data_IF_120441023974
#
_entry.id   IF_120441023974
#
_cell.length_a   1.000
_cell.length_b   1.000
_cell.length_c   1.000
_cell.angle_alpha   90.00
_cell.angle_beta   90.00
_cell.angle_gamma   90.00
#
_symmetry.space_group_name_H-M   'P 1'
#
loop_
_entity.id
_entity.type
_entity.pdbx_description
1 polymer ?
#
# COMPACT_ATOMS: atom_id res chain seq x y z
N UNK A 1 19.71 4.05 16.20
CA UNK A 1 19.87 5.62 16.60
C UNK A 1 21.29 5.93 17.34
N UNK A 2 21.63 4.38 18.31
CA UNK A 2 22.84 4.59 19.09
C UNK A 2 23.82 4.02 17.87
N UNK A 3 24.24 3.17 17.29
CA UNK A 3 24.73 2.74 15.91
C UNK A 3 25.07 4.01 14.88
N UNK A 4 24.04 4.67 15.03
CA UNK A 4 23.95 6.45 14.11
C UNK A 4 25.61 7.09 14.53
N UNK A 5 24.81 7.33 16.06
CA UNK A 5 25.61 7.65 16.98
C UNK A 5 27.36 7.74 16.90
N UNK A 6 27.47 6.48 17.31
CA UNK A 6 28.71 6.10 17.19
C UNK A 6 29.69 5.64 16.41
N UNK A 7 28.95 5.40 15.28
CA UNK A 7 29.51 5.66 13.77
C UNK A 7 28.61 6.00 12.43
N UNK A 8 28.19 7.37 12.34
CA UNK A 8 28.10 7.70 11.24
C UNK A 8 28.14 7.64 9.43
N UNK A 9 27.73 6.61 9.20
CA UNK A 9 27.91 6.09 8.02
C UNK A 9 26.41 6.11 7.38
N UNK A 10 26.52 6.06 5.88
CA UNK A 10 24.73 6.12 5.35
C UNK A 10 24.16 4.96 5.49
N UNK A 11 24.57 3.75 5.41
CA UNK A 11 23.74 2.43 6.15
C UNK A 11 23.10 3.01 7.51
N UNK A 12 24.25 3.29 8.62
CA UNK A 12 23.31 3.25 9.85
C UNK A 12 22.28 4.69 9.68
N UNK A 13 22.60 5.65 8.92
CA UNK A 13 21.19 6.72 8.87
C UNK A 13 20.06 6.53 8.15
N UNK A 14 19.98 5.61 6.97
CA UNK A 14 18.64 4.98 6.76
C UNK A 14 18.48 3.75 7.09
N UNK A 15 19.51 2.89 8.31
CA UNK A 15 18.52 2.07 8.63
C UNK A 15 17.60 2.97 10.24
N UNK A 16 18.70 4.25 11.05
CA UNK A 16 18.55 4.33 12.26
C UNK A 16 17.76 5.79 12.26
N UNK A 17 18.47 6.62 12.29
CA UNK A 17 17.21 7.93 12.18
C UNK A 17 15.91 8.41 11.16
N UNK A 18 16.72 8.14 9.52
CA UNK A 18 15.79 8.40 8.75
C UNK A 18 14.52 7.06 9.03
N UNK A 19 14.37 6.21 9.49
CA UNK A 19 13.24 4.93 9.85
C UNK A 19 12.66 5.64 10.83
N UNK A 20 12.90 6.18 11.99
CA UNK A 20 12.14 6.43 12.75
C UNK A 20 11.19 7.60 12.40
N UNK A 21 11.79 9.05 11.59
CA UNK A 21 11.30 9.67 10.71
C UNK A 21 10.15 9.37 10.18
N UNK A 22 10.48 8.58 9.14
CA UNK A 22 9.80 7.78 8.35
C UNK A 22 7.96 7.55 8.85
N UNK A 23 8.33 6.56 10.24
CA UNK A 23 7.73 5.98 11.35
C UNK A 23 6.64 7.06 11.82
N UNK A 24 7.31 7.94 12.55
CA UNK A 24 6.69 9.04 13.01
C UNK A 24 5.66 10.05 11.69
N UNK A 25 6.06 9.86 10.73
CA UNK A 25 5.35 10.46 9.76
C UNK A 25 4.26 9.78 9.24
N UNK A 26 4.75 8.47 8.79
CA UNK A 26 3.57 7.45 8.41
C UNK A 26 2.13 7.24 9.78
N UNK A 27 2.60 7.47 10.79
CA UNK A 27 1.70 6.82 11.93
C UNK A 27 0.96 8.40 12.28
N UNK A 28 1.64 9.29 12.35
CA UNK A 28 0.87 10.44 13.27
C UNK A 28 0.15 10.98 11.83
N UNK A 29 0.52 10.73 10.64
CA UNK A 29 -0.15 11.46 9.80
C UNK A 29 -1.30 10.42 9.12
N UNK A 30 -1.17 9.23 9.07
CA UNK A 30 -2.29 8.30 9.12
C UNK A 30 -3.65 8.62 10.04
N UNK A 31 -2.97 8.78 11.19
CA UNK A 31 -3.86 9.06 12.70
C UNK A 31 -4.89 10.57 12.15
N UNK A 32 -4.07 11.21 12.02
CA UNK A 32 -4.53 12.51 11.51
C UNK A 32 -5.47 12.18 10.35
N UNK A 33 -5.19 11.43 9.33
CA UNK A 33 -5.59 12.01 8.05
C UNK A 33 -7.52 10.85 8.65
N UNK A 34 -7.19 10.16 9.15
CA UNK A 34 -8.36 9.08 9.70
C UNK A 34 -9.46 9.75 10.59
N UNK A 35 -8.53 10.76 11.90
CA UNK A 35 -9.66 12.06 12.49
C UNK A 35 -10.37 12.83 11.56
N UNK A 36 -9.22 13.59 10.66
CA UNK A 36 -10.11 14.47 9.62
C UNK A 36 -11.15 14.00 9.05
N UNK A 37 -11.22 12.69 8.31
CA UNK A 37 -12.17 12.18 7.49
C UNK A 37 -13.13 12.24 8.53
N UNK A 38 -12.97 11.50 9.70
CA UNK A 38 -14.36 11.02 10.48
C UNK A 38 -15.01 12.52 10.99
N UNK A 39 -14.07 13.46 11.49
CA UNK A 39 -14.30 14.55 11.75
C UNK A 39 -15.33 15.21 10.97
N UNK A 40 -14.74 15.50 9.55
CA UNK A 40 -15.43 15.99 8.42
C UNK A 40 -17.16 15.08 8.28
N UNK A 41 -16.88 13.82 8.51
CA UNK A 41 -18.24 13.18 8.34
C UNK A 41 -18.90 13.45 9.46
N UNK A 42 -18.69 13.89 10.37
CA UNK A 42 -19.30 14.10 11.30
C UNK A 42 -20.19 15.04 10.89
N UNK A 43 -19.46 16.45 10.01
CA UNK A 43 -19.63 18.05 10.16
C UNK A 43 -20.93 18.24 9.03
N UNK A 44 -20.40 16.45 7.86
CA UNK A 44 -21.82 16.63 6.87
C UNK A 44 -23.20 16.34 7.38
N UNK A 45 -23.25 15.82 8.65
CA UNK A 45 -24.89 15.23 9.05
C UNK A 45 -25.27 14.42 8.06
N UNK A 46 -25.50 13.96 6.72
CA UNK A 46 -26.16 13.57 6.24
C UNK A 46 -25.08 11.94 6.28
N UNK A 47 -24.05 11.85 6.36
CA UNK A 47 -23.00 10.43 6.59
C UNK A 47 -23.48 9.90 7.43
N UNK A 48 -22.95 9.96 8.84
CA UNK A 48 -23.20 9.19 9.83
C UNK A 48 -24.84 8.67 10.08
N UNK A 49 -25.57 9.57 10.37
CA UNK A 49 -26.98 9.44 10.59
C UNK A 49 -27.83 7.72 9.39
N UNK A 50 -27.11 7.79 8.12
CA UNK A 50 -27.93 6.88 7.22
C UNK A 50 -26.73 5.73 7.38
N UNK A 51 -25.79 5.64 7.95
CA UNK A 51 -25.22 4.47 8.12
C UNK A 51 -25.67 3.55 8.45
N UNK A 52 -25.34 1.77 7.71
CA UNK A 52 -26.23 1.26 8.10
C UNK A 52 -25.34 -0.13 8.11
N UNK A 53 -24.91 -0.74 9.63
CA UNK A 53 -23.95 -1.52 10.19
C UNK A 53 -24.12 -2.97 9.04
N UNK A 54 -25.26 -3.25 8.87
CA UNK A 54 -25.41 -4.52 7.69
C UNK A 54 -25.19 -4.34 6.51
N UNK A 55 -25.61 -3.44 6.21
CA UNK A 55 -25.12 -2.85 4.52
C UNK A 55 -23.89 -2.48 4.61
N UNK A 56 -23.25 -2.09 5.40
CA UNK A 56 -21.91 -1.66 5.49
C UNK A 56 -21.13 -2.96 4.78
N UNK A 57 -20.98 -4.03 6.07
CA UNK A 57 -20.20 -5.07 6.48
C UNK A 57 -20.75 -6.00 5.01
N UNK A 58 -21.23 -6.16 4.30
CA UNK A 58 -21.68 -6.29 3.22
C UNK A 58 -21.30 -6.31 2.21
N UNK A 59 -21.44 -4.66 2.24
CA UNK A 59 -20.79 -3.73 0.75
C UNK A 59 -19.29 -3.99 0.65
N UNK A 60 -18.24 -4.02 2.09
CA UNK A 60 -16.99 -4.25 2.75
C UNK A 60 -16.58 -5.39 1.99
N UNK A 61 -17.71 -6.56 2.29
CA UNK A 61 -17.20 -7.88 1.86
C UNK A 61 -17.24 -8.02 0.77
N UNK A 62 -18.47 -7.85 -0.16
CA UNK A 62 -18.10 -7.87 -1.32
C UNK A 62 -17.12 -7.36 -2.38
N UNK A 63 -16.46 -6.03 -2.01
CA UNK A 63 -15.13 -5.24 -2.51
C UNK A 63 -14.23 -6.00 -2.24
N UNK A 64 -13.61 -6.55 -1.08
CA UNK A 64 -12.49 -7.12 -0.72
C UNK A 64 -12.27 -8.40 -1.13
N UNK A 65 -13.36 -9.02 -1.62
CA UNK A 65 -13.29 -10.24 -2.23
C UNK A 65 -13.34 -9.94 -3.59
N UNK A 66 -12.13 -10.47 -4.46
CA UNK A 66 -12.11 -10.51 -5.72
C UNK A 66 -13.19 -11.32 -6.44
N UNK A 67 -13.73 -9.96 -7.46
CA UNK A 67 -14.75 -10.58 -8.22
C UNK A 67 -16.41 -10.66 -7.11
N UNK A 68 -16.17 -10.02 -6.29
CA UNK A 68 -17.70 -10.58 -5.36
C UNK A 68 -18.50 -9.30 -5.45
N UNK A 69 -18.26 -8.11 -6.11
CA UNK A 69 -18.70 -6.76 -6.79
C UNK A 69 -18.80 -7.23 -8.39
N UNK A 70 -20.25 -6.69 -8.67
CA UNK A 70 -20.70 -6.70 -10.43
C UNK A 70 -19.63 -5.64 -10.97
N UNK A 71 -18.98 -4.32 -9.96
CA UNK A 71 -18.32 -3.48 -11.01
C UNK A 71 -16.59 -4.55 -11.28
N UNK A 72 -16.46 -5.52 -10.46
CA UNK A 72 -15.27 -6.32 -10.27
C UNK A 72 -15.20 -7.10 -11.63
N UNK A 73 -16.55 -8.00 -11.41
CA UNK A 73 -16.87 -8.95 -13.17
C UNK A 73 -16.93 -8.36 -14.01
N UNK A 74 -17.39 -7.19 -14.29
CA UNK A 74 -17.52 -6.41 -15.45
C UNK A 74 -15.99 -5.93 -16.21
N UNK A 75 -15.08 -5.84 -15.34
CA UNK A 75 -13.78 -5.22 -15.65
C UNK A 75 -12.65 -6.36 -15.15
N UNK A 76 -13.05 -7.76 -15.69
CA UNK A 76 -11.69 -8.58 -14.89
C UNK A 76 -10.75 -8.61 -15.10
N UNK A 77 -9.79 -7.94 -16.57
CA UNK A 77 -8.17 -7.67 -16.41
C UNK A 77 -7.86 -7.03 -14.69
N UNK A 78 -8.54 -5.81 -14.83
CA UNK A 78 -8.41 -4.55 -13.89
C UNK A 78 -8.59 -5.23 -12.55
N UNK A 79 -9.76 -6.20 -12.46
CA UNK A 79 -9.73 -7.05 -11.21
C UNK A 79 -8.60 -7.71 -10.99
N UNK A 80 -8.29 -8.30 -11.79
CA UNK A 80 -7.02 -9.75 -11.04
C UNK A 80 -5.71 -9.11 -10.91
N UNK A 81 -5.23 -7.76 -11.90
CA UNK A 81 -4.36 -7.12 -11.41
C UNK A 81 -4.24 -6.26 -10.72
N UNK A 82 -5.35 -5.43 -10.44
CA UNK A 82 -5.55 -5.21 -8.97
C UNK A 82 -5.32 -5.69 -7.81
N UNK A 83 -6.23 -6.86 -7.73
CA UNK A 83 -5.73 -7.56 -6.66
C UNK A 83 -4.74 -8.35 -6.26
N UNK A 84 -4.04 -9.11 -7.12
CA UNK A 84 -2.69 -9.21 -7.27
C UNK A 84 -1.61 -8.57 -7.22
N UNK A 85 -1.39 -7.39 -7.34
CA UNK A 85 -0.90 -5.98 -7.32
C UNK A 85 -0.87 -6.13 -5.38
N UNK A 86 -2.26 -6.14 -4.85
CA UNK A 86 -2.31 -5.45 -3.41
C UNK A 86 -1.85 -6.77 -2.50
N UNK A 87 -2.44 -7.41 -2.90
CA UNK A 87 -2.23 -9.20 -2.24
C UNK A 87 -0.71 -9.55 -2.12
N UNK A 88 0.15 -9.40 -2.79
CA UNK A 88 1.59 -9.23 -3.24
C UNK A 88 2.56 -8.10 -2.44
N UNK A 89 1.95 -6.65 -2.93
CA UNK A 89 2.51 -5.52 -1.96
C UNK A 89 2.19 -5.87 -0.40
N UNK A 90 0.72 -5.96 -0.06
CA UNK A 90 0.68 -6.23 1.13
C UNK A 90 1.07 -7.33 1.68
N UNK A 91 1.45 -8.83 1.35
CA UNK A 91 1.76 -9.72 1.81
C UNK A 91 3.69 -9.98 1.83
N UNK A 92 3.74 -9.42 0.53
CA UNK A 92 5.55 -10.02 0.80
C UNK A 92 6.16 -9.01 2.08
N UNK A 93 6.13 -8.12 1.81
CA UNK A 93 6.97 -7.09 3.20
C UNK A 93 6.61 -7.86 4.58
N UNK A 94 5.19 -8.13 4.53
CA UNK A 94 4.98 -8.88 6.14
C UNK A 94 5.48 -10.19 6.25
N UNK A 95 5.82 -10.85 5.62
CA UNK A 95 5.87 -12.50 5.55
C UNK A 95 7.67 -12.71 4.70
N UNK A 96 8.30 -11.71 4.29
CA UNK A 96 9.42 -12.05 4.16
C UNK A 96 10.31 -12.57 5.01
N UNK A 97 11.41 -13.29 5.10
CA UNK A 97 12.30 -13.48 6.18
C UNK A 97 13.30 -11.99 6.61
N UNK A 98 13.73 -11.80 5.69
CA UNK A 98 14.44 -10.52 5.96
C UNK A 98 13.72 -9.24 6.40
N UNK A 99 12.21 -9.28 6.36
CA UNK A 99 11.63 -8.08 7.08
C UNK A 99 11.44 -8.49 8.37
N UNK A 100 10.89 -9.64 8.61
CA UNK A 100 10.85 -10.74 9.88
C UNK A 100 11.88 -10.70 11.25
N UNK A 101 13.21 -10.90 10.46
CA UNK A 101 14.45 -10.62 10.78
C UNK A 101 14.65 -9.57 11.36
N UNK A 102 14.36 -7.98 10.92
CA UNK A 102 14.27 -6.98 11.48
C UNK A 102 13.81 -6.70 12.41
N UNK A 103 12.65 -7.26 12.32
CA UNK A 103 11.30 -7.51 13.69
C UNK A 103 11.98 -8.04 15.03
N UNK A 104 12.44 -9.14 14.51
CA UNK A 104 13.27 -10.04 16.04
C UNK A 104 14.36 -9.66 16.10
N UNK A 105 15.12 -8.51 15.42
CA UNK A 105 16.11 -8.03 16.24
C UNK A 105 15.91 -6.72 17.14
N UNK A 106 14.84 -6.16 16.35
CA UNK A 106 14.67 -4.92 16.74
C UNK A 106 13.77 -5.19 18.33
N UNK A 107 12.88 -6.20 18.34
CA UNK A 107 11.85 -6.03 19.06
C UNK A 107 11.43 -7.39 19.71
N UNK A 108 12.78 -8.86 19.66
CA UNK A 108 12.49 -10.06 19.55
C UNK A 108 11.09 -10.61 19.04
N UNK A 109 10.39 -9.82 18.23
CA UNK A 109 8.84 -10.57 17.91
C UNK A 109 9.38 -11.56 16.40
N UNK A 110 9.20 -12.48 16.49
CA UNK A 110 8.97 -13.10 14.97
C UNK A 110 7.37 -14.21 14.53
N UNK A 111 7.21 -14.19 13.31
CA UNK A 111 6.16 -14.92 12.94
C UNK A 111 6.86 -15.89 11.64
N UNK A 112 5.38 -16.37 11.30
CA UNK A 112 5.94 -17.08 10.23
C UNK A 112 6.38 -16.65 8.73
N UNK A 113 6.70 -17.44 7.68
CA UNK A 113 7.65 -16.53 6.82
C UNK A 113 7.65 -17.20 5.57
N UNK A 114 7.11 -16.50 4.62
CA UNK A 114 6.85 -17.43 2.70
C UNK A 114 8.24 -18.22 2.54
N UNK A 115 8.36 -18.89 2.04
CA UNK A 115 9.34 -20.05 0.88
C UNK A 115 9.84 -18.64 -0.14
N UNK A 116 10.96 -18.91 -0.09
CA UNK A 116 11.97 -17.99 -0.83
C UNK A 116 10.96 -17.49 -2.25
N UNK A 117 10.89 -18.66 -3.15
CA UNK A 117 10.44 -19.17 -4.15
C UNK A 117 9.25 -18.29 -4.69
N UNK A 118 8.55 -18.47 -3.47
CA UNK A 118 6.83 -17.72 -3.77
C UNK A 118 6.94 -16.31 -3.37
N UNK A 119 7.95 -15.63 -2.07
CA UNK A 119 8.51 -14.18 -1.79
C UNK A 119 8.95 -13.60 -3.47
N UNK A 120 9.67 -14.36 -4.12
CA UNK A 120 10.41 -13.80 -5.50
C UNK A 120 9.17 -13.55 -6.17
N UNK A 121 8.32 -14.60 -6.71
CA UNK A 121 7.64 -14.76 -7.65
C UNK A 121 6.29 -13.44 -7.09
N UNK A 122 5.90 -13.31 -6.23
CA UNK A 122 5.01 -12.51 -5.81
C UNK A 122 5.91 -11.14 -5.69
N UNK A 123 7.46 -11.08 -5.26
CA UNK A 123 7.95 -9.66 -6.52
C UNK A 123 7.89 -9.12 -7.26
N UNK A 124 8.14 -10.49 -8.61
CA UNK A 124 7.96 -10.32 -9.66
C UNK A 124 6.56 -9.55 -10.35
N UNK A 125 5.65 -10.13 -9.58
CA UNK A 125 4.00 -9.77 -9.91
C UNK A 125 3.62 -8.01 -9.67
N UNK A 126 4.56 -8.38 -8.16
CA UNK A 126 4.05 -6.08 -8.35
C UNK A 126 4.84 -5.47 -8.96
N UNK A 127 5.97 -5.80 -9.29
CA UNK A 127 6.82 -5.07 -10.43
C UNK A 127 6.17 -5.32 -11.96
N UNK A 128 5.82 -6.74 -12.16
CA UNK A 128 4.83 -6.29 -13.96
C UNK A 128 3.66 -5.65 -13.58
N UNK A 129 3.11 -5.86 -12.23
CA UNK A 129 1.66 -5.12 -12.18
C UNK A 129 1.91 -3.48 -12.01
N UNK A 130 3.37 -3.04 -11.27
CA UNK A 130 3.66 -1.27 -11.34
C UNK A 130 3.60 -0.94 -12.74
N UNK A 131 4.08 -1.50 -13.84
CA UNK A 131 4.51 -1.28 -15.21
C UNK A 131 3.21 -1.18 -16.11
N UNK A 132 2.37 -2.69 -15.86
CA UNK A 132 0.73 -2.84 -16.29
C UNK A 132 0.20 -1.55 -15.94
N UNK A 133 -0.01 -0.71 -14.49
CA UNK A 133 -1.00 0.13 -13.92
C UNK A 133 0.23 1.60 -15.23
N UNK A 134 1.39 1.74 -15.69
CA UNK A 134 1.88 2.69 -15.55
C UNK A 134 1.62 3.08 -17.29
N UNK A 135 2.02 1.53 -18.08
CA UNK A 135 1.12 1.62 -19.25
C UNK A 135 0.32 1.72 -19.36
N UNK A 136 -1.13 1.69 -18.90
CA UNK A 136 -2.47 2.02 -19.02
C UNK A 136 -2.47 3.44 -18.49
N UNK A 137 -2.20 3.69 -17.18
CA UNK A 137 -2.38 5.23 -17.71
C UNK A 137 -1.47 6.01 -18.83
N UNK A 138 -0.68 5.85 -19.60
CA UNK A 138 -0.26 6.41 -20.39
C UNK A 138 -1.49 5.97 -21.79
N UNK A 139 -1.83 4.73 -22.11
CA UNK A 139 -2.70 4.18 -23.20
C UNK A 139 -3.66 4.56 -23.21
N UNK A 140 -4.74 4.44 -21.92
CA UNK A 140 -6.15 4.13 -22.07
C UNK A 140 -6.30 6.12 -21.78
N UNK A 141 -6.67 6.47 -22.66
CA UNK A 141 -7.26 7.78 -22.73
C UNK A 141 -8.22 8.48 -21.67
N UNK A 142 -9.16 7.17 -20.65
CA UNK A 142 -10.02 7.96 -20.21
C UNK A 142 -8.99 7.93 -18.78
N UNK A 143 -8.09 7.27 -18.59
CA UNK A 143 -7.25 7.13 -17.41
C UNK A 143 -6.28 8.27 -17.54
N UNK A 144 -5.59 8.31 -18.64
CA UNK A 144 -4.66 9.26 -18.70
C UNK A 144 -5.33 10.83 -18.97
N UNK A 145 -6.32 11.37 -19.16
CA UNK A 145 -7.15 12.10 -18.94
C UNK A 145 -6.93 13.03 -17.32
N UNK A 146 -7.07 12.10 -16.69
CA UNK A 146 -7.47 12.11 -14.86
C UNK A 146 -6.04 12.12 -14.11
N UNK A 147 -5.34 11.23 -15.02
CA UNK A 147 -3.55 11.28 -14.17
C UNK A 147 -3.05 12.69 -13.89
N UNK A 148 -2.42 12.67 -12.95
CA UNK A 148 -1.55 13.51 -12.53
C UNK A 148 0.02 13.00 -12.40
N UNK A 149 0.90 14.19 -12.21
CA UNK A 149 2.39 14.10 -11.86
C UNK A 149 2.40 12.88 -10.80
N UNK A 150 1.85 12.82 -9.43
CA UNK A 150 1.98 12.34 -8.06
C UNK A 150 1.90 11.14 -8.55
N UNK A 151 0.38 10.47 -9.25
CA UNK A 151 0.26 9.47 -9.63
C UNK A 151 1.37 8.50 -9.88
N UNK A 152 2.29 8.97 -11.15
CA UNK A 152 3.34 8.19 -11.72
C UNK A 152 4.38 8.14 -11.24
N UNK A 153 4.82 8.94 -10.20
CA UNK A 153 5.72 9.38 -8.91
C UNK A 153 5.32 8.20 -7.96
N UNK A 154 4.12 7.66 -7.57
CA UNK A 154 3.68 7.06 -6.47
C UNK A 154 3.99 5.55 -7.56
N UNK A 155 3.70 5.25 -8.82
CA UNK A 155 3.75 4.12 -8.96
C UNK A 155 5.22 3.72 -9.56
N UNK A 156 6.28 4.73 -9.32
CA UNK A 156 7.50 4.65 -9.94
C UNK A 156 8.03 3.91 -8.20
N UNK A 157 8.12 5.01 -7.30
CA UNK A 157 8.82 4.43 -5.32
C UNK A 157 8.15 3.49 -5.17
N UNK A 158 6.66 2.87 -5.56
CA UNK A 158 6.12 1.33 -5.31
C UNK A 158 7.52 0.38 -6.13
N UNK A 159 7.21 0.75 -7.63
CA UNK A 159 8.04 -0.25 -8.22
C UNK A 159 9.33 -0.46 -7.73
N UNK A 160 10.19 0.89 -7.55
CA UNK A 160 11.91 0.79 -7.03
C UNK A 160 11.88 0.23 -5.97
N UNK A 161 10.90 0.35 -4.83
CA UNK A 161 11.15 -0.16 -3.68
C UNK A 161 11.21 -1.67 -3.69
N UNK A 162 10.27 -2.50 -4.71
CA UNK A 162 10.19 -3.86 -4.82
C UNK A 162 11.30 -4.00 -5.54
N UNK A 163 11.68 -3.86 -6.82
CA UNK A 163 12.92 -4.02 -7.61
C UNK A 163 14.01 -4.04 -7.06
N UNK A 164 14.13 -2.62 -6.27
CA UNK A 164 15.80 -2.06 -5.91
C UNK A 164 16.04 -3.55 -4.52
N UNK A 165 14.67 -4.26 -3.94
CA UNK A 165 14.72 -5.04 -2.87
C UNK A 165 14.94 -6.56 -3.54
N UNK A 166 14.49 -6.72 -5.07
CA UNK A 166 14.99 -8.02 -5.77
C UNK A 166 16.31 -8.06 -5.60
N UNK A 167 16.72 -7.05 -6.57
CA UNK A 167 17.96 -7.26 -7.16
C UNK A 167 18.82 -7.00 -6.02
N UNK A 168 18.78 -6.74 -4.58
CA UNK A 168 19.32 -6.50 -3.82
C UNK A 168 20.04 -8.02 -3.00
N UNK A 169 18.73 -9.24 -3.55
CA UNK A 169 18.48 -10.13 -2.71
C UNK A 169 19.04 -11.40 -3.62
N UNK A 170 18.85 -10.58 -5.11
CA UNK A 170 19.93 -11.88 -6.54
C UNK A 170 21.16 -10.90 -6.79
N UNK A 171 21.57 -9.55 -6.29
CA UNK A 171 22.89 -9.07 -6.64
C UNK A 171 23.27 -8.88 -8.37
N UNK A 172 22.28 -8.95 -8.98
CA UNK A 172 22.50 -9.05 -10.10
C UNK A 172 23.37 -7.38 -11.19
N UNK A 173 22.78 -6.13 -10.75
CA UNK A 173 23.26 -5.05 -11.25
C UNK A 173 24.35 -3.71 -10.61
N UNK A 174 24.38 -3.93 -9.27
CA UNK A 174 24.96 -2.89 -8.12
C UNK A 174 25.35 -3.75 -7.60
N UNK A 175 26.20 -3.66 -6.61
CA UNK A 175 26.63 -3.65 -5.36
C UNK A 175 25.46 -4.18 -4.86
N UNK A 176 25.57 -5.61 -3.33
CA UNK A 176 23.85 -5.60 -2.63
C UNK A 176 24.06 -4.17 -1.20
N UNK A 177 25.12 -4.32 -1.06
CA UNK A 177 24.95 -2.55 -0.09
C UNK A 177 24.32 -1.92 -1.03
N UNK A 178 24.65 -1.30 -2.32
CA UNK A 178 24.12 -0.12 -2.94
C UNK A 178 22.62 -0.41 -2.93
N UNK A 179 22.20 -1.49 -3.33
CA UNK A 179 20.95 -2.19 -4.04
C UNK A 179 19.72 -2.39 -2.38
N UNK A 180 20.56 -2.41 -0.97
CA UNK A 180 19.99 -2.16 -0.05
C UNK A 180 19.64 -0.79 0.81
N UNK A 181 20.62 -0.09 0.27
CA UNK A 181 19.97 1.32 0.82
C UNK A 181 19.20 1.94 0.15
N UNK A 182 19.65 1.77 -1.38
CA UNK A 182 17.88 2.50 -2.14
C UNK A 182 17.05 1.77 -1.98
N UNK A 183 17.04 0.61 -1.62
CA UNK A 183 15.50 -0.48 -1.10
C UNK A 183 14.95 0.36 0.46
N UNK A 184 15.91 0.38 1.15
CA UNK A 184 15.32 1.44 2.50
C UNK A 184 15.02 2.47 2.25
N UNK A 185 15.71 3.13 1.82
CA UNK A 185 14.98 4.95 0.94
C UNK A 185 13.96 4.94 0.15
N UNK A 186 14.12 4.07 -0.42
CA UNK A 186 12.52 3.78 -1.43
C UNK A 186 11.49 3.33 -0.64
N UNK A 187 11.48 2.36 0.39
CA UNK A 187 10.65 1.57 1.41
C UNK A 187 10.29 2.82 2.94
N UNK A 188 11.41 4.07 3.03
CA UNK A 188 11.07 5.16 3.71
C UNK A 188 10.04 5.81 3.15
N UNK A 189 10.52 6.20 2.05
CA UNK A 189 9.70 7.39 1.10
C UNK A 189 8.19 7.01 0.66
N UNK A 190 8.01 5.63 0.59
CA UNK A 190 6.92 4.94 0.54
C UNK A 190 5.84 4.84 1.78
N UNK A 191 6.63 4.97 3.02
CA UNK A 191 5.89 5.04 4.29
C UNK A 191 5.44 6.50 4.50
N UNK A 192 6.42 7.21 4.11
CA UNK A 192 5.98 8.95 4.43
C UNK A 192 4.93 9.30 3.53
N UNK A 193 4.58 8.70 2.35
CA UNK A 193 3.83 9.00 1.19
C UNK A 193 2.66 8.55 1.45
N UNK A 194 2.23 7.55 2.40
CA UNK A 194 1.21 6.90 2.31
C UNK A 194 0.12 7.64 3.40
N UNK A 195 0.34 8.59 4.37
CA UNK A 195 -0.87 9.67 4.80
C UNK A 195 -0.45 11.12 3.85
N UNK A 196 0.53 11.37 3.32
CA UNK A 196 0.25 12.61 2.20
C UNK A 196 0.11 12.46 1.17
N UNK A 197 -0.08 11.12 0.38
CA UNK A 197 -0.72 11.15 -0.88
C UNK A 197 -2.00 10.24 -1.30
N UNK A 198 -2.60 10.21 -2.68
CA UNK A 198 -3.59 9.58 -2.72
C UNK A 198 -3.42 7.98 -2.59
N UNK A 199 -2.52 7.80 -1.24
CA UNK A 199 -2.14 5.88 -0.99
C UNK A 199 -2.78 6.04 -0.01
N UNK A 200 -3.43 7.08 0.74
CA UNK A 200 -4.47 7.64 1.67
C UNK A 200 -5.91 6.89 1.28
N UNK A 201 -6.19 6.38 0.27
CA UNK A 201 -7.11 5.91 -0.48
C UNK A 201 -7.62 3.81 1.04
N UNK A 202 -6.31 3.68 0.95
CA UNK A 202 -6.71 2.42 2.16
C UNK A 202 -7.34 2.80 3.56
N UNK A 203 -7.27 4.14 3.85
CA UNK A 203 -7.92 4.45 5.14
C UNK A 203 -9.60 4.96 4.64
N UNK A 204 -9.38 5.77 3.48
CA UNK A 204 -10.76 6.01 2.88
C UNK A 204 -11.82 5.04 2.15
N UNK A 205 -11.05 3.58 1.96
CA UNK A 205 -12.06 2.79 1.38
C UNK A 205 -13.15 1.88 2.45
N UNK A 206 -12.83 1.78 3.71
CA UNK A 206 -14.02 1.82 4.71
C UNK A 206 -14.72 2.49 4.83
N UNK A 207 -14.78 4.03 5.08
CA UNK A 207 -15.51 4.82 5.49
C UNK A 207 -16.55 5.05 3.99
N UNK A 208 -15.76 5.25 2.69
CA UNK A 208 -16.91 5.08 1.21
C UNK A 208 -17.30 3.92 1.38
N UNK A 209 -17.27 3.10 1.58
CA UNK A 209 -17.95 1.70 1.22
C UNK A 209 -18.91 1.20 2.41
N UNK A 210 -18.63 1.90 3.77
CA UNK A 210 -19.99 2.23 4.50
C UNK A 210 -21.29 3.06 4.48
N UNK A 211 -20.81 4.33 3.35
CA UNK A 211 -21.46 5.12 3.13
C UNK A 211 -22.15 4.82 1.80
N UNK A 212 -21.23 4.18 0.72
CA UNK A 212 -22.30 4.00 -0.55
C UNK A 212 -22.88 2.45 -0.17
N UNK A 213 -22.33 1.57 0.73
CA UNK A 213 -23.58 0.50 1.10
C UNK A 213 -24.63 0.72 1.88
N UNK A 214 -24.53 1.59 2.53
CA UNK A 214 -25.65 2.15 3.00
C UNK A 214 -26.94 2.96 2.49
N UNK A 215 -26.41 3.77 1.47
CA UNK A 215 -27.48 4.32 0.56
C UNK A 215 -28.09 3.57 -0.50
N UNK A 216 -27.34 2.58 -0.83
CA UNK A 216 -28.27 1.70 -2.03
C UNK A 216 -28.57 0.91 -1.21
N UNK A 217 -28.81 0.61 0.08
CA UNK A 217 -29.26 -0.11 1.03
C UNK A 217 -30.92 0.72 1.25
N UNK A 218 -30.86 2.06 1.39
CA UNK A 218 -32.06 2.70 1.16
C UNK A 218 -32.98 2.71 0.23
N UNK A 219 -32.23 2.55 -1.11
CA UNK A 219 -32.98 2.14 -2.34
C UNK A 219 -33.39 1.26 -2.69
N UNK A 220 -33.08 0.23 -1.79
CA UNK A 220 -33.62 -1.46 -1.79
C UNK A 220 -32.75 -1.90 -2.92
N UNK A 221 -31.33 -1.60 -2.94
CA UNK A 221 -30.61 -1.81 -4.72
C UNK A 221 -29.03 -1.93 -3.47
N UNK A 222 -28.07 -3.21 -4.18
CA UNK A 222 -27.09 -3.55 -3.96
C UNK A 222 -26.00 -2.70 -4.58
N UNK A 223 -24.88 -2.45 -3.73
CA UNK A 223 -23.79 -1.57 -4.58
C UNK A 223 -22.74 -2.54 -5.02
N UNK A 224 -23.11 -3.75 -4.89
CA UNK A 224 -22.16 -4.77 -5.43
C UNK A 224 -23.37 -6.25 -6.30
#
# INVERSE_FOLDING_TARGET
MYDFIKDPNFYNLVRGPLVWIAFIIFIAGSIYRVKSLIDLAKKEKVIFPFINLKATLKSIFHWIIPFGSKNWRLRPVITTVTFLFHICLVFTPIFLLSHNLLWYESWGISWWTLPESIADIMTIVVIICCVFFLLRRIFDPTVNFITFSPDVIFIAICFLTFFTGFLAYHQWLLPYNIMLYLHILFGEIMLISIPLTRLTHMFYFFLTRAWMGSQFALWRTKDW
#
